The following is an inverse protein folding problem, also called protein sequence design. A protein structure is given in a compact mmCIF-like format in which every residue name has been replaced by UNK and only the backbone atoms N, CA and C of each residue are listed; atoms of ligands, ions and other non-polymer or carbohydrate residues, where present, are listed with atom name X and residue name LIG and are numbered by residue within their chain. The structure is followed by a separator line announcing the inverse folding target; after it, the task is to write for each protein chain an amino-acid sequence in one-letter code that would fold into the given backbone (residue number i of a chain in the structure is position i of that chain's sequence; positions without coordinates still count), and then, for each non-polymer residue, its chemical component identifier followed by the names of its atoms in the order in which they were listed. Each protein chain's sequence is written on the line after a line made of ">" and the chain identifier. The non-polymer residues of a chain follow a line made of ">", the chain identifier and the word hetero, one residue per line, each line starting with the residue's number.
data_IF_093968356423
#
_entry.id   IF_093968356423
#
_cell.length_a   1.000
_cell.length_b   1.000
_cell.length_c   1.000
_cell.angle_alpha   90.00
_cell.angle_beta   90.00
_cell.angle_gamma   90.00
#
_symmetry.space_group_name_H-M   'P 1'
#
loop_
_entity.id
_entity.type
_entity.pdbx_description
1 polymer ?
#
# COMPACT_ATOMS: atom_id res chain seq x y z
N UNK A 1 -23.02 -2.26 2.97
CA UNK A 1 -21.60 -1.93 1.75
C UNK A 1 -21.08 -0.64 2.23
N UNK A 2 -21.88 0.17 2.03
CA UNK A 2 -21.25 1.28 2.40
C UNK A 2 -21.04 1.61 4.01
N UNK A 3 -21.51 1.25 4.90
CA UNK A 3 -21.07 0.94 6.35
C UNK A 3 -19.19 0.83 5.69
N UNK A 4 -19.84 -0.64 5.39
CA UNK A 4 -18.38 -1.91 5.46
C UNK A 4 -17.27 -0.54 5.20
N UNK A 5 -16.97 0.46 3.81
CA UNK A 5 -16.59 1.14 3.24
C UNK A 5 -16.34 2.14 4.13
N UNK A 6 -16.81 2.38 4.92
CA UNK A 6 -17.01 4.12 6.05
C UNK A 6 -16.24 3.50 7.26
N UNK A 7 -16.25 2.37 7.39
CA UNK A 7 -14.99 1.60 8.61
C UNK A 7 -13.95 1.34 8.02
N UNK A 8 -13.61 1.19 6.80
CA UNK A 8 -12.21 0.21 6.03
C UNK A 8 -11.87 2.13 6.14
N UNK A 9 -12.15 3.32 5.35
CA UNK A 9 -11.91 4.47 5.56
C UNK A 9 -11.13 5.24 6.57
N UNK A 10 -12.06 5.12 8.33
CA UNK A 10 -11.65 5.60 9.37
C UNK A 10 -10.73 4.54 9.92
N UNK A 11 -10.76 3.72 9.66
CA UNK A 11 -10.03 2.61 10.54
C UNK A 11 -8.31 2.56 9.55
N UNK A 12 -8.49 3.02 7.93
CA UNK A 12 -7.17 3.54 7.64
C UNK A 12 -6.42 4.79 8.28
N UNK A 13 -7.15 5.75 7.92
CA UNK A 13 -7.18 7.18 8.60
C UNK A 13 -6.79 7.31 9.65
N UNK A 14 -6.78 6.31 10.44
CA UNK A 14 -6.51 6.76 12.49
C UNK A 14 -5.54 5.49 12.62
N UNK A 15 -5.44 4.11 11.64
CA UNK A 15 -4.08 3.79 11.59
C UNK A 15 -2.90 4.02 11.17
N UNK A 16 -3.12 5.43 9.97
CA UNK A 16 -1.56 6.45 9.31
C UNK A 16 -1.21 6.93 9.97
N UNK A 17 -2.11 7.95 10.80
CA UNK A 17 -1.79 8.93 12.19
C UNK A 17 -1.27 8.46 12.75
N UNK A 18 -1.62 7.68 13.74
CA UNK A 18 -1.12 6.27 14.93
C UNK A 18 0.14 6.34 14.42
N UNK A 19 0.78 5.69 13.22
CA UNK A 19 1.86 5.26 12.25
C UNK A 19 2.54 6.51 12.55
N UNK A 20 2.59 7.41 12.01
CA UNK A 20 3.37 8.78 11.32
C UNK A 20 3.75 9.34 12.73
N UNK A 21 2.83 9.45 13.97
CA UNK A 21 3.14 9.85 15.21
C UNK A 21 3.96 9.10 15.82
N UNK A 22 4.11 7.71 15.76
CA UNK A 22 5.29 6.59 16.71
C UNK A 22 6.03 6.60 16.16
N UNK A 23 6.17 6.00 14.50
CA UNK A 23 7.49 5.81 13.70
C UNK A 23 8.00 6.42 12.68
N UNK A 24 8.17 7.96 13.01
CA UNK A 24 7.89 8.62 11.52
C UNK A 24 9.59 9.16 11.36
N UNK A 25 9.71 8.80 12.77
CA UNK A 25 11.51 9.32 12.83
C UNK A 25 12.06 7.50 13.70
N UNK A 26 11.82 6.73 12.92
CA UNK A 26 12.01 5.31 13.59
C UNK A 26 13.45 5.15 12.05
N UNK A 27 14.33 4.55 12.64
CA UNK A 27 15.90 4.25 11.82
C UNK A 27 15.36 2.60 11.56
N UNK A 28 14.57 2.27 12.10
CA UNK A 28 14.62 0.38 11.91
C UNK A 28 13.27 0.13 10.37
N UNK A 29 13.81 0.34 9.39
CA UNK A 29 13.49 0.17 8.07
C UNK A 29 12.42 -0.93 8.24
N UNK A 30 13.19 -2.28 8.26
CA UNK A 30 12.10 -3.39 8.08
C UNK A 30 11.29 -3.89 8.85
N UNK A 31 11.35 -3.00 10.74
CA UNK A 31 10.03 -3.37 11.38
C UNK A 31 9.23 -2.28 10.99
N UNK A 32 9.00 -1.01 9.99
CA UNK A 32 8.78 0.14 9.65
C UNK A 32 7.72 -0.66 8.40
N UNK A 33 8.23 -1.37 7.64
CA UNK A 33 7.94 -2.27 6.43
C UNK A 33 6.64 -3.08 6.78
N UNK A 34 6.90 -3.94 7.64
CA UNK A 34 6.12 -5.26 8.65
C UNK A 34 4.73 -4.26 9.04
N UNK A 35 5.13 -3.40 10.07
CA UNK A 35 3.96 -2.44 10.50
C UNK A 35 2.99 -1.87 9.54
N UNK A 36 3.83 -1.02 8.48
CA UNK A 36 2.54 -0.57 7.26
C UNK A 36 2.40 -1.33 6.66
N UNK A 37 2.49 -2.87 6.53
CA UNK A 37 2.41 -4.38 5.96
C UNK A 37 0.68 -4.53 6.71
N UNK A 38 0.84 -4.76 8.12
CA UNK A 38 0.27 -5.23 8.87
C UNK A 38 -1.07 -4.29 8.83
N UNK A 39 -0.98 -3.17 9.02
CA UNK A 39 -1.37 -1.64 9.17
C UNK A 39 -2.77 -2.08 7.92
N UNK A 40 -1.81 -1.98 6.88
CA UNK A 40 -2.88 -1.88 5.44
C UNK A 40 -4.00 -3.23 5.47
N UNK A 41 -3.37 -4.72 5.64
CA UNK A 41 -4.15 -5.94 5.70
C UNK A 41 -5.13 -5.72 6.69
N UNK A 42 -4.96 -5.39 8.14
CA UNK A 42 -5.89 -5.11 8.89
C UNK A 42 -6.74 -3.76 9.00
N UNK A 43 -6.69 -2.61 8.49
CA UNK A 43 -7.74 -2.19 8.11
C UNK A 43 -8.46 -2.50 6.83
N UNK A 44 -8.20 -3.61 6.11
CA UNK A 44 -9.14 -3.71 4.79
C UNK A 44 -9.64 -5.70 5.45
N UNK A 45 -9.22 -6.32 6.34
CA UNK A 45 -9.72 -7.25 6.73
C UNK A 45 -10.41 -6.88 8.24
N UNK A 46 -10.59 -5.61 8.65
CA UNK A 46 -11.53 -5.45 9.58
C UNK A 46 -13.14 -5.28 9.58
N UNK A 47 -13.67 -5.16 8.36
CA UNK A 47 -15.22 -5.05 8.12
C UNK A 47 -15.27 -6.54 7.94
N UNK A 48 -14.93 -7.50 7.71
CA UNK A 48 -15.20 -8.70 7.52
C UNK A 48 -15.18 -9.36 9.20
N UNK A 49 -14.34 -9.30 10.12
CA UNK A 49 -14.28 -9.46 11.21
C UNK A 49 -15.64 -9.12 12.31
N UNK A 50 -16.41 -9.85 11.89
CA UNK A 50 -18.04 -9.64 13.11
C UNK A 50 -17.69 -10.37 14.28
N UNK A 51 -17.68 -9.58 15.33
CA UNK A 51 -17.83 -10.42 16.75
C UNK A 51 -19.14 -10.12 17.46
N UNK A 52 -19.78 -10.73 17.43
CA UNK A 52 -21.23 -11.00 17.85
C UNK A 52 -21.10 -10.63 19.56
N UNK A 53 -21.48 -10.19 20.40
CA UNK A 53 -21.35 -10.86 21.57
C UNK A 53 -22.87 -10.73 22.19
N UNK A 54 -23.08 -11.62 22.45
CA UNK A 54 -24.66 -12.35 22.71
C UNK A 54 -24.23 -11.19 24.01
N UNK A 55 -25.22 -10.18 24.54
CA UNK A 55 -25.19 -9.16 25.36
C UNK A 55 -26.40 -9.80 26.24
N UNK A 56 -26.24 -9.92 27.44
CA UNK A 56 -27.43 -10.06 28.52
C UNK A 56 -28.40 -8.54 28.25
N UNK A 57 -29.58 -9.18 28.19
CA UNK A 57 -30.96 -8.40 27.81
C UNK A 57 -30.93 -7.38 28.68
N UNK A 58 -30.42 -5.89 28.70
CA UNK A 58 -31.07 -4.98 29.45
C UNK A 58 -32.28 -4.87 28.83
N UNK A 59 -33.56 -5.24 29.89
CA UNK A 59 -34.55 -5.46 29.79
C UNK A 59 -35.42 -3.82 29.21
N UNK A 60 -35.39 -3.60 28.24
CA UNK A 60 -35.72 -2.39 27.44
C UNK A 60 -37.33 -1.89 28.47
N UNK A 61 -37.45 -1.44 28.67
CA UNK A 61 -38.65 -0.58 29.04
C UNK A 61 -39.47 -0.75 28.15
N UNK A 62 -40.78 -1.19 28.01
CA UNK A 62 -41.90 -1.12 26.71
C UNK A 62 -41.81 0.54 25.97
N UNK A 63 -41.71 0.26 24.64
CA UNK A 63 -41.74 1.76 24.30
C UNK A 63 -43.36 1.89 24.04
N UNK A 64 -43.73 2.53 24.59
CA UNK A 64 -45.37 2.96 24.65
C UNK A 64 -45.69 3.51 23.51
N UNK A 65 -44.39 3.87 22.46
CA UNK A 65 -44.86 3.77 20.53
C UNK A 65 -45.48 2.46 19.96
N UNK A 66 -45.70 1.21 20.28
CA UNK A 66 -45.57 0.58 20.20
C UNK A 66 -47.32 -0.19 20.19
N UNK A 67 -47.72 0.22 20.99
CA UNK A 67 -49.27 0.40 21.75
C UNK A 67 -50.26 1.03 20.51
N UNK A 68 -50.26 2.46 20.24
CA UNK A 68 -50.78 3.05 19.37
C UNK A 68 -50.83 2.96 17.70
N UNK A 69 -49.75 1.81 17.13
CA UNK A 69 -49.74 1.46 15.73
C UNK A 69 -50.67 0.23 15.72
N UNK A 70 -50.82 -0.32 16.11
CA UNK A 70 -52.01 -1.36 16.34
C UNK A 70 -53.49 -0.88 16.41
N UNK A 71 -53.93 0.58 16.45
CA UNK A 71 -55.22 0.93 16.68
C UNK A 71 -55.55 1.12 15.10
N UNK A 72 -54.64 1.49 14.21
CA UNK A 72 -55.01 2.18 13.02
C UNK A 72 -54.90 1.52 11.92
N UNK A 73 -54.73 0.22 11.58
CA UNK A 73 -54.55 -0.91 10.89
C UNK A 73 -55.20 -1.87 10.76
N UNK A 74 -56.57 -1.88 11.57
CA UNK A 74 -58.04 -2.54 10.98
C UNK A 74 -58.72 -1.52 9.97
N UNK A 75 -58.53 -2.50 8.40
CA UNK A 75 -59.88 -2.09 8.01
C UNK A 75 -59.12 -1.16 6.19
N UNK A 76 -57.61 -1.50 5.70
CA UNK A 76 -57.64 -1.27 4.39
C UNK A 76 -57.08 -2.72 3.69
N UNK A 77 -58.42 -3.00 2.71
CA UNK A 77 -57.38 -3.91 1.99
C UNK A 77 -56.39 -3.44 0.79
N UNK A 78 -55.26 -3.77 1.51
CA UNK A 78 -53.63 -3.28 0.87
C UNK A 78 -54.16 -4.27 -0.50
N UNK A 79 -54.10 -3.78 -1.60
CA UNK A 79 -53.64 -3.74 -2.44
C UNK A 79 -52.14 -4.34 -2.78
N UNK A 80 -51.23 -5.57 -2.81
CA UNK A 80 -50.50 -5.72 -2.69
C UNK A 80 -49.60 -4.72 -3.77
N UNK A 81 -49.01 -4.00 -2.90
CA UNK A 81 -47.57 -3.14 -4.18
C UNK A 81 -46.84 -3.86 -4.78
N UNK A 82 -47.22 -3.21 -6.12
CA UNK A 82 -46.44 -3.79 -7.71
C UNK A 82 -44.83 -3.20 -6.65
N UNK A 83 -43.92 -4.18 -6.32
CA UNK A 83 -42.53 -3.38 -6.20
C UNK A 83 -42.17 -3.31 -7.65
N UNK A 84 -42.26 -1.98 -8.01
CA UNK A 84 -41.14 -1.24 -9.04
C UNK A 84 -40.06 -1.12 -8.21
N UNK A 85 -39.06 -1.80 -8.10
CA UNK A 85 -37.50 -1.92 -7.91
C UNK A 85 -37.26 -0.42 -8.10
N UNK A 86 -37.38 0.67 -7.60
CA UNK A 86 -36.81 2.12 -7.66
C UNK A 86 -35.12 1.42 -6.90
N UNK A 87 -34.34 2.34 -8.23
CA UNK A 87 -32.82 1.72 -7.66
C UNK A 87 -32.71 2.71 -6.46
N UNK A 88 -32.04 1.84 -5.09
CA UNK A 88 -31.91 2.89 -3.99
C UNK A 88 -30.65 3.88 -4.20
N UNK A 89 -30.29 5.00 -3.40
CA UNK A 89 -28.76 5.53 -3.84
C UNK A 89 -28.33 4.25 -2.82
N UNK A 90 -27.98 3.85 -2.27
CA UNK A 90 -27.08 2.39 -2.04
C UNK A 90 -26.99 1.74 -3.18
N UNK A 91 -27.96 1.11 -3.95
CA UNK A 91 -27.39 0.47 -5.29
C UNK A 91 -26.34 1.38 -5.93
N UNK A 92 -26.95 2.84 -6.42
CA UNK A 92 -26.39 3.30 -7.08
C UNK A 92 -24.95 3.46 -6.47
N UNK A 93 -24.35 3.82 -5.11
CA UNK A 93 -22.91 3.89 -4.67
C UNK A 93 -22.59 2.29 -4.74
N UNK A 94 -22.76 1.24 -4.69
CA UNK A 94 -22.74 -0.35 -5.07
C UNK A 94 -22.01 -0.25 -6.38
N UNK A 95 -22.61 -0.15 -7.51
CA UNK A 95 -22.46 0.00 -8.81
C UNK A 95 -21.03 0.95 -9.14
N UNK A 96 -20.90 2.19 -8.73
CA UNK A 96 -19.81 3.42 -8.42
C UNK A 96 -18.64 2.66 -8.09
N UNK A 97 -18.82 2.10 -6.95
CA UNK A 97 -17.26 1.05 -6.39
C UNK A 97 -17.20 0.14 -6.86
N UNK A 98 -18.08 -0.37 -7.42
CA UNK A 98 -18.00 -1.89 -8.64
C UNK A 98 -17.41 -1.48 -9.66
N UNK A 99 -17.44 -0.72 -10.23
CA UNK A 99 -16.85 0.26 -11.33
C UNK A 99 -15.42 0.86 -11.23
N UNK A 100 -15.38 1.40 -10.07
CA UNK A 100 -14.04 2.24 -9.62
C UNK A 100 -12.92 0.99 -9.44
N UNK A 101 -13.23 -0.72 -8.77
CA UNK A 101 -12.59 -1.15 -8.31
C UNK A 101 -12.01 -2.11 -9.91
N UNK A 102 -13.31 -2.33 -10.91
CA UNK A 102 -12.72 -2.72 -12.22
C UNK A 102 -12.01 -2.18 -12.73
N UNK A 103 -11.87 -0.77 -12.74
CA UNK A 103 -11.41 -0.06 -13.70
C UNK A 103 -9.76 0.03 -13.06
N UNK A 104 -9.40 0.35 -11.90
CA UNK A 104 -8.48 0.15 -11.10
C UNK A 104 -7.37 -1.33 -11.06
N UNK A 105 -8.23 -2.54 -11.20
CA UNK A 105 -7.76 -3.52 -11.47
C UNK A 105 -7.33 -4.07 -12.95
N UNK A 106 -7.98 -3.39 -13.59
CA UNK A 106 -7.45 -3.32 -14.97
C UNK A 106 -6.38 -2.42 -15.53
N UNK A 107 -6.78 -1.35 -14.85
CA UNK A 107 -5.51 -0.63 -14.81
C UNK A 107 -3.87 -1.14 -14.20
N UNK A 108 -3.76 -2.17 -13.07
CA UNK A 108 -3.10 -2.58 -12.34
C UNK A 108 -2.39 -4.03 -13.60
N UNK A 109 -3.67 -4.57 -14.13
CA UNK A 109 -2.68 -5.88 -14.66
C UNK A 109 -2.44 -5.32 -15.95
N UNK A 110 -2.73 -3.98 -16.46
CA UNK A 110 -2.02 -3.38 -17.56
C UNK A 110 -0.78 -2.60 -17.50
N UNK A 111 -0.22 -2.18 -16.44
CA UNK A 111 0.82 -1.84 -16.06
C UNK A 111 1.79 -3.63 -15.45
N UNK A 112 1.34 -4.66 -14.98
CA UNK A 112 2.15 -5.57 -14.85
C UNK A 112 2.23 -6.28 -16.28
N UNK A 113 1.52 -6.05 -17.81
CA UNK A 113 1.68 -6.67 -18.73
C UNK A 113 2.66 -5.80 -19.39
N UNK A 114 3.03 -4.03 -19.06
CA UNK A 114 3.95 -3.14 -19.79
C UNK A 114 5.23 -3.87 -19.19
N UNK A 115 5.00 -4.10 -18.04
CA UNK A 115 6.47 -4.84 -17.40
C UNK A 115 7.13 -5.65 -17.97
N UNK A 116 5.95 -7.18 -18.21
CA UNK A 116 6.78 -8.19 -18.85
C UNK A 116 6.65 -7.93 -20.08
N UNK A 117 6.30 -6.96 -21.30
CA UNK A 117 6.49 -6.29 -22.69
C UNK A 117 7.79 -6.28 -22.82
N UNK A 118 8.51 -5.05 -21.93
CA UNK A 118 9.56 -4.92 -21.76
C UNK A 118 10.84 -5.83 -21.36
N UNK A 119 10.28 -7.52 -21.06
CA UNK A 119 11.65 -7.94 -20.76
C UNK A 119 11.32 -8.51 -22.06
N UNK A 120 10.73 -8.94 -23.19
CA UNK A 120 10.12 -9.64 -24.23
C UNK A 120 10.85 -9.59 -25.39
N UNK A 121 11.96 -10.68 -25.80
CA UNK A 121 13.08 -10.16 -26.93
C UNK A 121 14.20 -9.47 -26.65
N UNK A 122 14.54 -9.05 -25.09
CA UNK A 122 15.57 -8.84 -24.38
C UNK A 122 16.91 -9.42 -24.51
N UNK A 123 18.17 -9.55 -24.22
CA UNK A 123 19.18 -10.26 -23.86
C UNK A 123 19.24 -10.27 -22.21
N UNK A 124 19.41 -11.23 -21.71
CA UNK A 124 18.88 -11.83 -20.45
C UNK A 124 20.23 -12.77 -20.29
N UNK A 125 20.61 -11.72 -18.88
CA UNK A 125 22.10 -12.48 -18.61
C UNK A 125 22.04 -13.04 -17.35
N UNK A 126 21.86 -14.06 -16.18
CA UNK A 126 21.19 -14.70 -15.12
C UNK A 126 22.77 -14.85 -13.98
N UNK A 127 22.66 -13.68 -12.91
CA UNK A 127 23.80 -14.38 -12.29
C UNK A 127 23.07 -14.00 -10.75
N UNK A 128 23.77 -15.07 -10.41
CA UNK A 128 23.09 -15.50 -8.49
C UNK A 128 21.54 -15.58 -8.35
N UNK A 129 20.66 -15.92 -9.15
CA UNK A 129 19.42 -16.71 -9.11
C UNK A 129 19.15 -15.23 -9.69
N UNK A 130 19.58 -13.88 -9.85
CA UNK A 130 19.47 -12.96 -10.65
C UNK A 130 19.05 -12.50 -12.09
N UNK A 131 17.81 -12.10 -13.05
CA UNK A 131 17.66 -11.82 -14.36
C UNK A 131 18.43 -10.64 -14.41
N UNK A 132 19.64 -10.19 -14.88
CA UNK A 132 19.81 -8.65 -15.69
C UNK A 132 19.49 -8.45 -17.09
N UNK A 133 18.54 -7.37 -17.47
CA UNK A 133 17.53 -7.35 -18.63
C UNK A 133 18.26 -6.09 -19.04
N UNK A 134 19.10 -6.12 -19.86
CA UNK A 134 19.46 -4.82 -20.53
C UNK A 134 18.48 -4.09 -21.85
N UNK A 135 18.20 -3.06 -21.80
CA UNK A 135 17.34 -2.42 -22.21
C UNK A 135 17.81 -0.99 -23.04
N UNK A 136 17.36 -0.40 -24.72
CA UNK A 136 18.22 -0.03 -25.18
C UNK A 136 17.32 1.47 -24.79
N UNK A 137 16.55 1.57 -23.97
CA UNK A 137 15.60 2.73 -23.18
C UNK A 137 16.46 3.09 -22.37
N UNK A 138 16.82 4.80 -22.49
CA UNK A 138 17.48 5.44 -21.34
C UNK A 138 16.61 5.33 -20.39
N UNK A 139 16.21 4.17 -19.08
CA UNK A 139 15.70 4.43 -18.16
C UNK A 139 16.17 4.19 -16.64
N UNK A 140 15.95 4.79 -16.10
CA UNK A 140 16.92 4.38 -14.62
C UNK A 140 16.65 3.26 -13.92
N UNK A 141 17.58 2.52 -13.88
CA UNK A 141 17.45 1.27 -13.52
C UNK A 141 16.61 1.02 -12.41
N UNK A 142 15.64 0.03 -12.36
CA UNK A 142 14.52 -0.68 -11.45
C UNK A 142 14.35 -2.69 -11.73
N UNK A 143 13.82 -2.63 -10.35
CA UNK A 143 14.03 -4.20 -9.98
C UNK A 143 12.41 -4.64 -9.98
N UNK A 144 12.26 -5.74 -10.71
CA UNK A 144 10.58 -6.35 -10.50
C UNK A 144 11.10 -7.90 -10.42
N UNK A 145 10.34 -8.59 -9.21
CA UNK A 145 10.78 -9.81 -8.74
C UNK A 145 12.48 -9.86 -9.40
N UNK A 146 12.41 -11.25 -9.57
CA UNK A 146 13.68 -11.71 -9.75
C UNK A 146 14.97 -11.09 -11.03
N UNK A 147 13.85 -10.03 -11.25
CA UNK A 147 14.64 -8.98 -12.48
C UNK A 147 14.79 -7.83 -12.47
N UNK A 148 16.31 -7.60 -12.84
CA UNK A 148 16.62 -6.13 -12.51
C UNK A 148 17.06 -5.35 -13.84
N UNK A 149 16.28 -4.55 -14.18
CA UNK A 149 15.99 -3.58 -15.60
C UNK A 149 17.42 -2.47 -15.90
N UNK A 150 18.50 -2.81 -16.82
CA UNK A 150 19.50 -1.78 -16.78
C UNK A 150 19.76 -1.00 -18.22
N UNK A 151 19.14 0.18 -18.10
CA UNK A 151 19.17 1.04 -19.14
C UNK A 151 20.86 1.28 -19.92
N UNK A 152 20.94 0.55 -20.95
CA UNK A 152 22.37 1.01 -22.00
C UNK A 152 22.40 2.96 -21.99
N UNK A 153 22.55 3.61 -21.22
CA UNK A 153 22.94 4.34 -20.95
C UNK A 153 24.19 5.04 -21.88
N UNK A 154 24.51 5.32 -22.44
CA UNK A 154 25.27 5.81 -23.74
C UNK A 154 26.92 5.43 -23.78
N UNK A 155 27.08 4.41 -24.07
CA UNK A 155 28.36 4.28 -24.54
C UNK A 155 28.02 3.19 -25.94
N UNK A 156 28.66 3.83 -27.07
CA UNK A 156 28.56 3.20 -28.26
C UNK A 156 28.80 2.02 -28.32
N UNK A 157 27.52 1.13 -28.40
CA UNK A 157 27.88 -0.04 -28.24
C UNK A 157 27.43 -0.44 -29.75
N UNK A 158 28.62 -0.84 -30.73
CA UNK A 158 28.47 -1.54 -32.28
C UNK A 158 27.11 -3.21 -31.70
N UNK A 159 26.76 -3.13 -32.51
CA UNK A 159 25.59 -4.29 -32.50
C UNK A 159 25.44 -5.84 -32.25
N UNK A 160 27.27 -5.71 -31.69
CA UNK A 160 27.38 -7.60 -31.43
C UNK A 160 28.32 -7.93 -30.11
N UNK A 161 28.82 -6.69 -29.42
CA UNK A 161 29.52 -6.71 -27.99
C UNK A 161 28.53 -7.20 -26.77
N UNK A 162 28.68 -8.14 -26.27
CA UNK A 162 28.57 -7.92 -24.81
C UNK A 162 28.82 -6.64 -23.90
N UNK A 163 28.07 -5.76 -23.65
CA UNK A 163 28.18 -4.88 -22.76
C UNK A 163 29.42 -5.35 -21.35
N UNK A 164 30.67 -4.81 -21.21
CA UNK A 164 31.22 -5.42 -20.59
C UNK A 164 30.04 -4.67 -19.11
N UNK A 165 30.31 -5.31 -17.65
CA UNK A 165 29.55 -4.81 -16.72
C UNK A 165 30.48 -3.12 -16.79
N UNK A 166 30.08 -1.79 -16.52
CA UNK A 166 30.56 -0.80 -17.17
C UNK A 166 31.27 -0.61 -15.73
N UNK A 167 32.71 -0.37 -15.65
CA UNK A 167 33.77 -0.09 -15.17
C UNK A 167 33.77 1.33 -14.31
N UNK A 168 32.55 1.07 -13.36
CA UNK A 168 32.64 2.46 -12.07
C UNK A 168 32.25 1.87 -10.88
N UNK A 169 32.84 2.33 -9.53
CA UNK A 169 32.20 1.94 -8.55
C UNK A 169 30.54 2.91 -8.69
N UNK A 170 30.15 3.35 -9.68
CA UNK A 170 29.04 4.13 -9.47
C UNK A 170 27.77 3.00 -10.12
N UNK A 171 28.02 2.43 -10.96
CA UNK A 171 27.20 1.26 -11.26
C UNK A 171 27.07 0.09 -10.45
N UNK A 172 28.26 -0.04 -9.78
CA UNK A 172 28.21 -1.51 -8.50
C UNK A 172 27.12 -0.95 -7.42
N UNK A 173 27.46 0.33 -7.29
CA UNK A 173 26.32 1.04 -6.03
C UNK A 173 24.99 0.96 -6.41
N UNK A 174 25.13 1.15 -7.90
CA UNK A 174 23.03 0.92 -8.05
C UNK A 174 23.02 -0.42 -8.36
N UNK A 175 23.53 -0.94 -9.09
CA UNK A 175 23.42 -2.38 -9.15
C UNK A 175 22.81 -3.23 -7.64
N UNK A 176 24.06 -2.80 -6.71
CA UNK A 176 23.76 -3.34 -5.13
C UNK A 176 22.57 -3.02 -4.54
N UNK A 177 21.78 -1.66 -5.04
CA UNK A 177 20.90 -0.70 -4.55
C UNK A 177 19.56 -2.11 -5.40
N UNK A 178 19.48 -2.12 -6.71
CA UNK A 178 18.56 -2.91 -7.20
C UNK A 178 18.67 -4.48 -6.33
N UNK A 179 19.60 -4.52 -6.38
CA UNK A 179 19.50 -6.29 -5.80
C UNK A 179 19.09 -6.40 -4.34
N UNK A 180 19.19 -5.25 -3.41
CA UNK A 180 18.87 -5.06 -2.74
C UNK A 180 17.29 -5.61 -2.68
N UNK A 181 16.53 -4.61 -3.63
CA UNK A 181 15.04 -4.46 -3.73
C UNK A 181 14.59 -6.45 -4.08
N UNK A 182 15.48 -6.47 -4.89
CA UNK A 182 14.87 -8.10 -5.47
C UNK A 182 15.00 -9.30 -3.75
N UNK A 183 16.40 -8.93 -3.59
CA UNK A 183 16.45 -9.63 -2.05
C UNK A 183 15.44 -9.74 -0.60
N UNK A 184 14.80 -8.58 -1.05
CA UNK A 184 13.73 -8.21 0.12
C UNK A 184 12.30 -7.98 -0.42
N UNK A 185 12.26 -9.18 -1.82
CA UNK A 185 11.49 -9.07 -2.11
C UNK A 185 10.42 -7.89 -1.94
N UNK A 186 10.75 -6.70 -2.47
CA UNK A 186 10.03 -5.25 -2.35
C UNK A 186 8.84 -5.36 -3.60
N UNK A 187 8.86 -6.08 -4.43
CA UNK A 187 7.88 -6.31 -5.27
C UNK A 187 6.57 -6.59 -5.25
N UNK A 188 6.75 -7.92 -4.40
CA UNK A 188 5.39 -8.70 -3.45
C UNK A 188 4.68 -7.31 -2.78
N UNK A 189 5.18 -6.47 -1.81
CA UNK A 189 4.46 -5.48 -1.06
C UNK A 189 4.06 -4.56 -2.19
N UNK A 190 4.23 -4.02 -3.17
CA UNK A 190 4.27 -3.24 -4.13
C UNK A 190 2.73 -3.79 -4.52
N UNK A 191 2.60 -5.10 -5.07
CA UNK A 191 2.02 -5.99 -5.91
C UNK A 191 0.83 -5.90 -4.45
N UNK A 192 1.00 -6.30 -3.46
CA UNK A 192 -0.37 -6.20 -2.39
C UNK A 192 -0.68 -5.05 -2.04
N UNK A 193 0.21 -3.83 -2.29
CA UNK A 193 -0.38 -2.33 -2.09
C UNK A 193 -1.19 -1.79 -3.10
N UNK A 194 -1.00 -2.69 -4.19
CA UNK A 194 -1.41 -2.06 -5.98
C UNK A 194 -2.85 -2.61 -5.51
N UNK A 195 -3.04 -3.98 -5.23
CA UNK A 195 -4.37 -4.71 -5.05
C UNK A 195 -5.01 -3.91 -4.02
N UNK A 196 -4.83 -3.77 -2.88
CA UNK A 196 -5.25 -3.03 -1.87
C UNK A 196 -5.73 -1.89 -2.45
N UNK A 197 -4.63 -0.76 -2.91
CA UNK A 197 -5.41 0.44 -3.75
C UNK A 197 -6.88 0.54 -4.87
N UNK A 198 -6.79 -0.43 -5.02
CA UNK A 198 -7.67 -0.97 -6.20
C UNK A 198 -9.40 -0.83 -5.37
N UNK A 199 -8.85 -1.97 -4.09
CA UNK A 199 -10.23 -2.01 -3.61
C UNK A 199 -10.48 -0.64 -3.00
N UNK A 200 -9.33 0.11 -2.46
CA UNK A 200 -9.97 1.25 -1.53
C UNK A 200 -9.15 2.48 -2.52
N UNK A 201 -10.14 2.21 -3.84
CA UNK A 201 -9.71 3.42 -4.66
C UNK A 201 -10.50 4.41 -4.29
N UNK A 202 -11.16 4.81 -3.60
CA UNK A 202 -11.61 5.94 -3.00
C UNK A 202 -11.16 6.59 -1.59
N UNK A 203 -10.27 5.76 -1.32
CA UNK A 203 -9.28 6.03 0.10
C UNK A 203 -7.96 6.74 0.22
N UNK A 204 -7.98 7.93 0.40
CA UNK A 204 -6.86 8.75 0.04
C UNK A 204 -4.75 7.66 0.84
N UNK A 205 -5.71 7.19 2.26
CA UNK A 205 -4.77 7.28 3.35
C UNK A 205 -4.35 6.11 3.28
N UNK A 206 -4.93 5.06 1.98
CA UNK A 206 -4.13 4.00 1.94
C UNK A 206 -3.07 4.12 0.80
N UNK A 207 -3.28 5.13 -0.36
CA UNK A 207 -1.98 6.10 -0.91
C UNK A 207 -1.09 6.63 -0.10
N UNK A 208 -1.42 6.88 0.78
CA UNK A 208 -0.12 7.66 1.49
C UNK A 208 0.18 6.89 2.55
N UNK A 209 0.00 5.41 2.88
CA UNK A 209 0.81 4.60 3.38
C UNK A 209 1.83 3.62 2.41
N UNK A 210 0.92 4.03 0.99
CA UNK A 210 1.91 3.29 0.09
C UNK A 210 3.07 4.29 -0.26
N UNK A 211 3.19 5.53 -0.11
CA UNK A 211 4.04 6.30 -0.62
C UNK A 211 5.26 5.94 0.67
N UNK A 212 4.89 6.12 2.04
CA UNK A 212 5.80 5.78 3.14
C UNK A 212 6.31 4.45 2.80
N UNK A 213 5.45 3.21 2.58
CA UNK A 213 5.84 1.83 2.08
C UNK A 213 7.26 1.97 1.37
N UNK A 214 6.87 2.66 0.33
CA UNK A 214 7.83 2.95 -1.40
C UNK A 214 9.38 3.69 -0.66
N UNK A 215 9.13 5.00 -0.08
CA UNK A 215 10.17 5.42 0.97
C UNK A 215 11.17 4.90 2.02
N UNK A 216 10.38 3.58 2.20
CA UNK A 216 11.21 2.84 3.34
C UNK A 216 11.49 1.80 2.34
N UNK A 217 10.98 1.06 1.15
CA UNK A 217 12.21 0.34 0.42
C UNK A 217 13.09 0.70 0.35
N UNK A 218 12.99 2.47 -0.23
CA UNK A 218 14.75 2.91 -0.71
C UNK A 218 15.39 3.08 0.36
N UNK A 219 14.89 3.07 1.84
CA UNK A 219 16.00 3.67 2.91
C UNK A 219 16.24 1.79 3.37
N UNK A 220 16.09 0.78 2.86
CA UNK A 220 16.62 -0.40 3.08
C UNK A 220 17.56 -0.28 2.26
N UNK A 221 16.83 0.07 1.06
CA UNK A 221 18.08 -0.53 -0.23
C UNK A 221 19.44 0.34 -0.32
N UNK A 222 19.15 1.50 0.27
CA UNK A 222 20.41 2.79 0.11
C UNK A 222 21.22 1.57 1.78
N UNK A 223 20.70 1.49 2.72
CA UNK A 223 21.32 0.96 3.66
C UNK A 223 22.33 -0.16 3.29
N UNK A 224 21.99 -1.04 2.64
CA UNK A 224 22.37 -2.45 2.05
C UNK A 224 23.27 -1.95 0.95
N UNK A 225 23.12 -1.08 0.26
CA UNK A 225 24.44 -0.59 -0.74
C UNK A 225 25.48 0.19 -0.46
N UNK A 226 25.06 0.29 1.13
CA UNK A 226 26.31 1.39 1.35
C UNK A 226 26.83 0.48 2.81
N UNK A 227 28.19 0.25 2.10
CA UNK A 227 28.95 -0.62 3.30
C UNK A 227 30.05 0.24 4.20
N UNK A 228 30.70 1.41 3.54
CA UNK A 228 31.57 2.16 3.77
C UNK A 228 31.43 3.37 3.47
N UNK A 229 32.06 4.51 4.68
CA UNK A 229 32.24 5.95 4.50
C UNK A 229 32.34 6.38 3.18
N UNK A 230 33.11 6.33 2.11
CA UNK A 230 33.50 6.20 1.06
C UNK A 230 32.61 6.38 -0.12
N UNK A 231 32.04 4.65 0.75
CA UNK A 231 30.82 4.65 -0.65
C UNK A 231 29.98 5.20 -0.64
N UNK A 232 29.63 5.72 0.57
CA UNK A 232 28.36 6.84 1.80
C UNK A 232 28.56 8.42 0.72
N UNK A 233 29.76 8.61 0.46
CA UNK A 233 29.62 9.81 -0.09
C UNK A 233 29.64 9.71 -1.69
N UNK A 234 30.39 8.82 -2.59
CA UNK A 234 29.80 8.57 -3.60
C UNK A 234 28.23 8.45 -4.16
N UNK A 235 27.63 7.57 -3.17
CA UNK A 235 26.03 6.95 -3.17
C UNK A 235 25.28 7.95 -3.49
N UNK A 236 25.66 9.53 -2.29
CA UNK A 236 25.20 10.32 -2.13
C UNK A 236 25.22 11.36 -3.29
N UNK A 237 26.06 11.32 -4.24
CA UNK A 237 26.38 12.12 -5.12
C UNK A 237 25.81 11.30 -6.44
N UNK A 238 25.71 10.24 -6.61
CA UNK A 238 24.66 9.67 -7.68
C UNK A 238 23.35 9.82 -7.31
N UNK A 239 23.00 10.11 -6.19
CA UNK A 239 21.15 10.07 -5.98
C UNK A 239 20.83 11.69 -6.32
N UNK A 240 22.05 12.02 -6.32
CA UNK A 240 21.50 14.00 -6.91
C UNK A 240 22.12 13.98 -8.23
N UNK A 241 23.02 13.10 -9.05
CA UNK A 241 23.25 13.42 -10.51
C UNK A 241 22.20 12.67 -11.38
N UNK A 242 21.11 12.04 -10.70
CA UNK A 242 19.54 11.54 -10.90
C UNK A 242 19.03 12.12 -11.01
N UNK A 243 18.43 12.98 -10.11
CA UNK A 243 17.56 14.13 -9.72
C UNK A 243 17.61 15.22 -10.50
N UNK A 244 19.18 15.60 -11.02
CA UNK A 244 19.81 16.86 -11.99
C UNK A 244 19.32 16.32 -13.82
N UNK A 245 19.61 14.90 -14.25
CA UNK A 245 19.42 14.08 -15.10
C UNK A 245 18.37 14.66 -15.80
N UNK A 246 16.92 14.35 -14.81
CA UNK A 246 15.52 14.35 -15.16
C UNK A 246 15.18 16.04 -16.07
N UNK A 247 14.78 16.27 -17.43
CA UNK A 247 14.20 17.46 -17.29
C UNK A 247 13.27 18.36 -16.50
N UNK A 248 13.78 19.49 -16.38
CA UNK A 248 13.17 20.40 -15.24
C UNK A 248 11.97 20.85 -15.45
N UNK A 249 10.99 20.56 -16.04
CA UNK A 249 9.78 20.64 -16.75
C UNK A 249 8.42 20.13 -16.40
N UNK A 250 8.56 19.06 -15.41
CA UNK A 250 7.18 18.51 -14.48
C UNK A 250 7.36 18.64 -12.92
N UNK A 251 5.96 19.12 -12.40
CA UNK A 251 5.67 18.95 -11.03
C UNK A 251 6.01 17.23 -10.71
N UNK A 252 6.15 16.12 -11.10
CA UNK A 252 6.91 14.91 -10.83
C UNK A 252 8.11 15.16 -10.47
N UNK A 253 8.81 15.83 -11.15
CA UNK A 253 10.13 16.24 -10.39
C UNK A 253 10.30 17.33 -9.21
N UNK A 254 9.47 17.45 -8.57
CA UNK A 254 9.32 18.03 -7.25
C UNK A 254 9.10 16.53 -6.20
N UNK A 255 8.34 15.87 -6.54
CA UNK A 255 8.19 14.84 -6.06
C UNK A 255 9.35 13.92 -5.43
N UNK A 256 10.02 13.61 -6.89
CA UNK A 256 11.31 12.90 -6.76
C UNK A 256 12.67 13.38 -6.00
N UNK A 257 12.47 14.77 -6.26
CA UNK A 257 13.39 15.47 -5.50
C UNK A 257 13.29 15.53 -3.98
N UNK A 258 11.88 15.43 -3.47
CA UNK A 258 11.95 15.31 -1.81
C UNK A 258 11.71 13.75 -1.40
N UNK A 259 11.69 13.14 -2.13
CA UNK A 259 12.26 11.75 -2.07
C UNK A 259 13.73 11.16 -1.64
N UNK A 260 14.03 12.07 -3.00
CA UNK A 260 16.02 11.97 -2.90
C UNK A 260 16.38 12.83 -1.62
N UNK A 261 15.44 13.76 -1.25
CA UNK A 261 16.27 14.74 -0.33
C UNK A 261 16.19 14.13 1.16
N UNK A 262 15.11 13.29 0.89
CA UNK A 262 14.77 12.10 2.10
C UNK A 262 15.66 11.16 2.70
N UNK A 263 16.24 10.23 1.43
CA UNK A 263 16.89 9.16 1.41
C UNK A 263 18.29 9.78 1.97
N UNK A 264 18.65 10.91 1.15
CA UNK A 264 20.00 11.62 1.85
C UNK A 264 20.27 12.16 2.97
N UNK A 265 19.14 12.44 3.95
CA UNK A 265 19.05 12.99 5.11
C UNK A 265 18.78 11.19 6.08
N UNK A 266 18.06 10.02 5.66
CA UNK A 266 18.73 9.13 6.31
C UNK A 266 19.31 8.51 6.28
N UNK A 267 20.42 8.52 4.94
CA UNK A 267 22.11 8.20 5.30
C UNK A 267 22.38 8.58 6.16
N UNK A 268 22.75 10.12 6.12
CA UNK A 268 23.44 10.76 6.78
C UNK A 268 23.11 11.18 8.42
N UNK A 269 21.43 10.18 8.85
CA UNK A 269 21.49 10.56 10.09
C UNK A 269 22.31 9.97 10.80
N UNK A 270 22.96 10.29 12.24
CA UNK A 270 23.75 9.24 12.83
C UNK A 270 22.74 8.04 13.57
N UNK A 271 22.22 6.68 13.59
CA UNK A 271 21.52 6.29 13.82
C UNK A 271 21.77 5.92 15.28
N UNK A 272 20.92 6.61 15.97
CA UNK A 272 20.53 5.76 17.57
C UNK A 272 19.61 5.01 17.88
N UNK A 273 19.27 3.73 18.21
CA UNK A 273 18.49 3.08 18.03
C UNK A 273 18.17 2.92 19.40
N UNK A 274 17.02 3.63 19.72
CA UNK A 274 16.21 3.50 21.16
C UNK A 274 14.60 3.27 21.05
N UNK A 275 13.63 2.37 22.06
CA UNK A 275 12.57 2.00 22.17
C UNK A 275 11.58 1.73 20.73
N UNK A 276 12.13 1.15 20.08
CA UNK A 276 11.02 0.19 18.78
C UNK A 276 10.35 -0.37 19.24
N UNK A 277 10.40 -1.39 20.11
CA UNK A 277 9.57 -2.62 20.93
C UNK A 277 8.46 -1.27 21.57
N UNK A 278 8.49 -0.73 22.12
CA UNK A 278 7.77 0.00 22.82
C UNK A 278 6.92 0.61 21.96
N UNK A 279 6.86 1.60 20.90
CA UNK A 279 6.06 1.81 20.02
C UNK A 279 5.83 0.71 19.12
N UNK A 280 5.97 -0.57 19.01
CA UNK A 280 4.97 -1.28 18.29
C UNK A 280 3.63 -1.61 19.23
N UNK A 281 4.30 -1.98 20.27
CA UNK A 281 3.47 -2.18 21.53
C UNK A 281 2.61 -1.29 21.93
N UNK A 282 2.62 -0.06 21.35
CA UNK A 282 1.47 1.44 21.74
C UNK A 282 0.86 1.64 20.66
N UNK A 283 0.82 0.22 19.88
CA UNK A 283 -0.45 0.67 18.40
C UNK A 283 -1.08 -0.77 18.90
N UNK A 284 -0.74 -1.46 19.42
CA UNK A 284 -1.53 -2.68 20.15
C UNK A 284 -3.14 -2.11 20.11
N UNK A 285 -3.41 -1.19 21.62
CA UNK A 285 -4.47 -0.71 22.05
C UNK A 285 -5.17 -0.09 21.03
N UNK A 286 -4.63 0.48 19.73
CA UNK A 286 -5.39 1.26 18.61
C UNK A 286 -6.44 0.07 18.01
N UNK A 287 -5.29 -0.87 17.62
CA UNK A 287 -5.58 -2.22 17.17
C UNK A 287 -7.04 -2.92 17.74
N UNK A 288 -6.75 -2.84 19.27
CA UNK A 288 -8.30 -3.41 20.00
C UNK A 288 -9.29 -1.97 20.44
N UNK A 289 -8.98 -1.26 20.33
CA UNK A 289 -10.08 -0.09 20.21
C UNK A 289 -10.93 0.02 18.39
N UNK A 290 -10.35 0.00 17.86
CA UNK A 290 -11.12 -0.71 16.00
C UNK A 290 -11.99 -1.74 16.54
N UNK A 291 -11.06 -2.86 17.44
CA UNK A 291 -11.64 -3.75 16.87
C UNK A 291 -13.27 -3.70 17.82
N UNK A 292 -13.61 -3.70 18.78
CA UNK A 292 -14.38 -2.86 20.07
C UNK A 292 -15.36 -1.98 19.19
N UNK A 293 -14.71 -1.23 18.57
CA UNK A 293 -15.70 -0.07 18.08
C UNK A 293 -16.55 -0.60 16.52
N UNK A 294 -16.22 -1.98 16.12
CA UNK A 294 -17.01 -2.81 15.22
C UNK A 294 -17.51 -3.94 15.68
N UNK A 295 -17.46 -4.44 17.26
CA UNK A 295 -18.35 -5.12 17.62
C UNK A 295 -20.05 -4.92 17.54
N UNK A 296 -21.02 -5.67 16.49
CA UNK A 296 -22.34 -5.21 16.45
C UNK A 296 -23.08 -5.99 18.17
N UNK A 297 -23.79 -5.54 18.92
CA UNK A 297 -24.47 -6.58 19.35
C UNK A 297 -25.65 -6.69 18.66
N UNK A 298 -25.96 -8.36 18.64
CA UNK A 298 -27.02 -8.85 18.02
C UNK A 298 -28.36 -8.94 18.97
N UNK A 299 -29.27 -8.00 18.56
CA UNK A 299 -30.32 -8.27 19.44
C UNK A 299 -31.21 -9.24 18.96
N UNK A 300 -30.59 -10.68 18.77
CA UNK A 300 -31.64 -11.63 18.35
C UNK A 300 -32.35 -11.98 18.89
N UNK A 301 -34.20 -11.83 19.17
CA UNK A 301 -34.75 -12.49 19.79
C UNK A 301 -35.07 -13.96 20.01
N UNK A 302 -35.02 -14.94 20.78
CA UNK A 302 -34.49 -15.79 20.86
C UNK A 302 -36.53 -16.82 20.52
N UNK A 303 -36.47 -17.59 19.07
CA UNK A 303 -37.89 -17.96 18.27
C UNK A 303 -38.29 -18.61 19.75
N UNK A 304 -39.40 -18.20 20.43
CA UNK A 304 -40.47 -18.94 21.23
C UNK A 304 -40.92 -19.92 19.97
N UNK A 305 -40.01 -21.45 20.11
CA UNK A 305 -41.08 -22.43 19.52
C UNK A 305 -42.24 -22.81 20.55
N UNK A 306 -43.48 -22.95 20.04
CA UNK A 306 -44.33 -23.49 20.31
C UNK A 306 -44.87 -24.70 19.35
#
# INVERSE_FOLDING_TARGET
>A
MVTNLILTFVATMVLYFAYKLLFRNSNRFQLNRIVLLTISIFAFALPFIRINIEGQQFQEMPSFKQEMDVIFYSDAMIEAPVETKTLSITDIISYIYIIGVVFFLMKFVYNIFKIYKIKAGKKIETIDNVNFIYTNESHVPFSFFNNVFIGTSTSSVTDNEVPEPVEGNANILIIKHEMSHVKNHHSVDVILMEIMIAFQWFNPFIRMINNELKSNHEFIADSEAIKNEDEKSNYMMLLLQQCTADDFSTIANNFSFLLTKKRISMITKNQKVKGSVIKVLLTLPVFALLILLNTQCDNTKPNEEK
#
